data_IF_537760704340
#
_entry.id   IF_537760704340
#
_cell.length_a   1.000
_cell.length_b   1.000
_cell.length_c   1.000
_cell.angle_alpha   90.00
_cell.angle_beta   90.00
_cell.angle_gamma   90.00
#
_symmetry.space_group_name_H-M   'P 1'
#
loop_
_entity.id
_entity.type
_entity.pdbx_description
1 polymer ?
#
# COMPACT_ATOMS: atom_id res chain seq x y z
N UNK A 1 6.07 20.51 -16.01
CA UNK A 1 4.94 19.69 -16.59
C UNK A 1 5.53 18.61 -17.95
N UNK A 2 6.11 19.39 -18.59
CA UNK A 2 6.65 18.43 -19.44
C UNK A 2 7.78 16.82 -19.09
N UNK A 3 7.38 16.35 -18.09
CA UNK A 3 8.00 14.86 -17.98
C UNK A 3 6.35 13.95 -18.20
N UNK A 4 5.22 14.29 -17.53
CA UNK A 4 3.78 13.81 -18.11
C UNK A 4 3.53 13.58 -19.64
N UNK A 5 4.43 14.66 -20.20
CA UNK A 5 4.20 14.43 -21.68
C UNK A 5 5.36 13.45 -22.23
N UNK A 6 6.36 12.68 -21.53
CA UNK A 6 6.82 12.05 -22.37
C UNK A 6 6.48 10.52 -22.47
N UNK A 7 6.56 10.20 -23.96
CA UNK A 7 6.13 8.72 -24.11
C UNK A 7 6.27 7.77 -23.92
N UNK A 8 7.73 7.68 -22.90
CA UNK A 8 8.01 6.46 -22.16
C UNK A 8 7.71 6.21 -20.81
N UNK A 9 7.18 7.46 -20.50
CA UNK A 9 6.75 7.54 -18.86
C UNK A 9 5.31 6.98 -18.84
N UNK A 10 4.62 7.69 -19.99
CA UNK A 10 3.10 7.10 -20.42
C UNK A 10 2.98 5.75 -20.79
N UNK A 11 3.69 5.33 -21.32
CA UNK A 11 3.81 3.87 -21.79
C UNK A 11 3.91 2.95 -20.77
N UNK A 12 4.89 3.14 -19.84
CA UNK A 12 5.17 2.55 -18.36
C UNK A 12 3.83 3.05 -17.25
N UNK A 13 3.62 3.54 -17.51
CA UNK A 13 2.18 4.23 -16.31
C UNK A 13 1.03 3.40 -16.88
N UNK A 14 0.68 2.98 -18.21
CA UNK A 14 -0.11 2.55 -19.08
C UNK A 14 0.06 0.81 -18.72
N UNK A 15 1.24 0.56 -18.83
CA UNK A 15 1.69 -1.15 -18.67
C UNK A 15 1.85 -0.91 -17.28
N UNK A 16 1.66 -0.38 -16.16
CA UNK A 16 1.96 -0.62 -14.75
C UNK A 16 0.78 -0.72 -14.28
N UNK A 17 -0.19 0.46 -14.70
CA UNK A 17 -1.92 0.56 -14.39
C UNK A 17 -2.89 -0.76 -14.92
N UNK A 18 -2.54 -0.76 -16.20
CA UNK A 18 -2.93 -2.36 -16.65
C UNK A 18 -2.75 -3.55 -15.34
N UNK A 19 -1.48 -3.52 -15.43
CA UNK A 19 -1.20 -4.95 -14.19
C UNK A 19 -1.78 -4.78 -13.12
N UNK A 20 -1.74 -3.20 -12.51
CA UNK A 20 -2.44 -3.10 -11.27
C UNK A 20 -3.59 -3.57 -10.97
N UNK A 21 -4.73 -2.78 -12.04
CA UNK A 21 -6.38 -3.27 -12.61
C UNK A 21 -6.65 -4.73 -12.54
N UNK A 22 -5.33 -5.14 -13.30
CA UNK A 22 -5.96 -7.08 -13.61
C UNK A 22 -5.43 -7.74 -12.14
N UNK A 23 -4.38 -7.21 -11.30
CA UNK A 23 -4.48 -7.56 -10.00
C UNK A 23 -5.22 -7.39 -8.66
N UNK A 24 -5.93 -6.33 -9.26
CA UNK A 24 -7.19 -6.20 -8.35
C UNK A 24 -8.47 -6.84 -8.77
N UNK A 25 -8.41 -7.05 -9.87
CA UNK A 25 -9.99 -8.04 -10.48
C UNK A 25 -10.30 -9.01 -9.71
N UNK A 26 -9.26 -10.03 -9.12
CA UNK A 26 -10.25 -10.61 -8.18
C UNK A 26 -11.09 -10.71 -6.92
N UNK A 27 -10.28 -9.66 -6.22
CA UNK A 27 -11.69 -8.73 -5.92
C UNK A 27 -12.60 -8.78 -5.57
N UNK A 28 -12.33 -7.73 -7.16
CA UNK A 28 -13.69 -6.58 -7.41
C UNK A 28 -14.52 -7.79 -8.14
N UNK A 29 -14.06 -8.57 -8.32
CA UNK A 29 -14.99 -9.87 -8.96
C UNK A 29 -15.61 -10.72 -7.93
N UNK A 30 -15.16 -10.88 -6.27
CA UNK A 30 -15.59 -11.70 -5.51
C UNK A 30 -16.29 -10.59 -5.05
N UNK A 31 -16.44 -9.20 -5.04
CA UNK A 31 -17.17 -8.13 -4.29
C UNK A 31 -18.37 -8.01 -4.34
N UNK A 32 -19.30 -9.19 -3.40
CA UNK A 32 -20.88 -9.59 -3.51
C UNK A 32 -21.62 -7.82 -3.59
N UNK A 33 -21.07 -7.59 -2.91
CA UNK A 33 -22.14 -6.44 -2.23
C UNK A 33 -22.25 -4.45 -2.91
N UNK A 34 -21.91 -4.71 -4.34
CA UNK A 34 -21.34 -4.09 -5.00
C UNK A 34 -22.78 -3.19 -5.79
N UNK A 35 -23.06 -2.17 -6.48
CA UNK A 35 -23.80 -1.55 -6.99
C UNK A 35 -24.02 -1.67 -8.31
N UNK A 36 -22.60 -1.30 -9.02
CA UNK A 36 -22.22 -1.49 -10.15
C UNK A 36 -21.20 -2.47 -10.86
N UNK A 37 -21.73 -2.67 -12.34
CA UNK A 37 -20.69 -3.98 -13.06
C UNK A 37 -19.17 -3.75 -12.70
N UNK A 38 -18.49 -5.09 -12.31
CA UNK A 38 -17.34 -5.01 -12.37
C UNK A 38 -16.20 -4.19 -13.00
N UNK A 39 -16.43 -4.12 -14.46
CA UNK A 39 -15.83 -3.68 -15.81
C UNK A 39 -15.87 -2.13 -15.52
N UNK A 40 -16.53 -1.70 -14.68
CA UNK A 40 -16.64 -0.27 -14.43
C UNK A 40 -15.34 0.09 -12.81
N UNK A 41 -15.63 -0.38 -12.15
CA UNK A 41 -14.66 -0.45 -11.08
C UNK A 41 -13.25 -0.82 -11.33
N UNK A 42 -12.85 -1.44 -12.83
CA UNK A 42 -11.72 -1.94 -13.25
C UNK A 42 -11.26 -0.83 -13.90
N UNK A 43 -11.93 -0.21 -14.30
CA UNK A 43 -11.65 1.06 -15.68
C UNK A 43 -11.71 2.37 -14.63
N UNK A 44 -11.89 2.48 -13.56
CA UNK A 44 -11.97 3.29 -12.96
C UNK A 44 -10.71 3.34 -12.03
N UNK A 45 -10.14 2.07 -11.53
CA UNK A 45 -9.01 1.46 -10.82
C UNK A 45 -8.00 1.82 -11.78
N UNK A 46 -8.00 1.77 -12.86
CA UNK A 46 -7.40 1.39 -14.12
C UNK A 46 -6.91 2.82 -14.89
N UNK A 47 -7.97 3.56 -14.54
CA UNK A 47 -7.31 5.21 -14.75
C UNK A 47 -7.06 5.70 -13.26
N UNK A 48 -7.28 5.69 -12.17
CA UNK A 48 -6.54 6.41 -11.34
C UNK A 48 -5.24 5.54 -11.09
N UNK A 49 -5.03 4.59 -11.18
CA UNK A 49 -3.49 3.74 -11.70
C UNK A 49 -2.65 4.42 -12.25
N UNK A 50 -3.40 4.63 -13.70
CA UNK A 50 -2.30 5.37 -14.61
C UNK A 50 -2.03 6.76 -13.92
N UNK A 51 -3.04 7.46 -13.27
CA UNK A 51 -2.55 8.99 -13.40
C UNK A 51 -1.38 8.68 -12.11
N UNK A 52 -1.52 7.62 -10.68
CA UNK A 52 -1.03 7.32 -9.96
C UNK A 52 0.81 7.48 -10.61
N UNK A 53 0.70 6.06 -11.49
CA UNK A 53 1.69 5.21 -11.84
C UNK A 53 2.64 6.63 -13.17
N UNK A 54 1.81 7.07 -13.24
CA UNK A 54 2.23 8.50 -13.69
C UNK A 54 3.40 9.66 -13.54
N UNK A 55 2.71 9.83 -12.08
CA UNK A 55 2.87 10.59 -11.21
C UNK A 55 4.09 10.43 -10.93
N UNK A 56 4.29 9.11 -10.61
CA UNK A 56 5.44 8.18 -10.12
C UNK A 56 6.33 8.16 -10.67
N UNK A 57 6.11 7.63 -11.85
CA UNK A 57 7.62 7.43 -13.11
C UNK A 57 7.98 8.97 -13.13
N UNK A 58 7.19 10.14 -12.98
CA UNK A 58 7.40 11.58 -13.81
C UNK A 58 8.33 12.35 -12.99
N UNK A 59 7.67 11.82 -11.48
CA UNK A 59 7.98 12.76 -10.69
C UNK A 59 8.96 12.21 -9.13
N UNK A 60 8.97 10.82 -9.69
CA UNK A 60 9.51 10.24 -8.67
C UNK A 60 11.01 9.84 -8.67
N UNK A 61 11.72 9.35 -10.08
CA UNK A 61 12.87 9.52 -10.48
C UNK A 61 13.42 10.96 -10.83
N UNK A 62 13.00 11.52 -11.39
CA UNK A 62 13.13 13.60 -11.48
C UNK A 62 13.68 14.01 -9.94
N UNK A 63 12.71 13.89 -9.07
CA UNK A 63 13.24 15.05 -8.07
C UNK A 63 13.57 13.98 -6.50
N UNK A 64 13.24 12.38 -6.20
CA UNK A 64 13.58 11.43 -5.49
C UNK A 64 14.90 11.12 -6.08
N UNK A 65 15.70 11.17 -7.28
CA UNK A 65 17.25 10.94 -7.30
C UNK A 65 17.40 9.70 -7.38
N UNK A 66 16.20 8.58 -7.02
CA UNK A 66 15.98 7.55 -6.95
C UNK A 66 15.33 6.95 -8.55
N UNK A 67 15.93 5.35 -8.67
CA UNK A 67 14.68 4.73 -9.20
C UNK A 67 13.84 4.33 -8.76
N UNK A 68 12.21 3.77 -9.21
CA UNK A 68 11.30 2.95 -8.47
C UNK A 68 11.59 1.64 -8.67
N UNK A 69 12.02 1.66 -9.37
CA UNK A 69 12.40 -0.18 -9.45
C UNK A 69 14.15 -0.53 -9.73
N UNK A 70 14.26 -0.10 -8.73
CA UNK A 70 16.48 -0.21 -8.32
C UNK A 70 16.36 -1.73 -9.24
N UNK A 71 17.32 -1.78 -10.32
CA UNK A 71 18.00 -2.97 -10.29
C UNK A 71 19.14 -3.69 -9.53
N UNK A 72 19.93 -3.25 -8.19
CA UNK A 72 20.42 -3.58 -7.36
C UNK A 72 19.99 -3.11 -6.23
N UNK A 73 19.59 -3.80 -5.33
CA UNK A 73 19.22 -3.14 -3.52
C UNK A 73 20.18 -4.06 -3.12
N UNK A 74 20.73 -3.26 -1.99
CA UNK A 74 21.98 -3.89 -0.98
C UNK A 74 21.13 -5.25 -0.18
N UNK A 75 22.29 -6.65 -0.02
CA UNK A 75 21.39 -7.69 0.57
C UNK A 75 21.08 -7.50 1.65
N UNK A 76 22.06 -6.45 2.50
CA UNK A 76 21.61 -6.53 4.00
C UNK A 76 20.38 -5.47 4.17
N UNK A 77 19.71 -4.29 3.50
CA UNK A 77 18.11 -4.23 3.22
C UNK A 77 17.20 -5.67 3.28
N UNK A 78 17.44 -6.01 2.32
CA UNK A 78 16.73 -7.68 1.90
C UNK A 78 16.69 -8.36 3.62
N UNK A 79 17.79 -8.71 4.01
CA UNK A 79 17.91 -8.99 5.17
C UNK A 79 16.87 -8.64 6.28
N UNK A 80 17.31 -6.98 6.63
CA UNK A 80 16.45 -5.32 7.24
C UNK A 80 14.75 -6.00 7.08
N UNK A 81 14.64 -5.96 5.72
CA UNK A 81 12.84 -5.75 5.31
C UNK A 81 12.40 -7.23 6.01
N UNK A 82 13.23 -8.31 5.71
CA UNK A 82 12.81 -9.48 6.13
C UNK A 82 12.76 -9.75 7.21
N UNK A 83 13.24 -9.43 8.24
CA UNK A 83 13.14 -9.19 9.92
C UNK A 83 12.19 -8.57 10.43
N UNK A 84 12.35 -7.06 9.49
CA UNK A 84 10.67 -5.65 10.05
C UNK A 84 9.47 -6.72 9.63
N UNK A 85 9.02 -7.08 8.44
CA UNK A 85 8.43 -7.84 7.95
C UNK A 85 7.80 -8.92 8.88
N UNK A 86 8.47 -10.18 9.14
CA UNK A 86 8.39 -10.99 9.92
C UNK A 86 7.95 -10.82 11.37
N UNK A 87 8.24 -9.64 12.08
CA UNK A 87 8.39 -8.88 13.60
C UNK A 87 7.11 -8.51 13.14
N UNK A 88 6.83 -7.59 12.62
CA UNK A 88 5.24 -6.79 12.01
C UNK A 88 4.20 -7.93 12.09
N UNK A 89 4.78 -8.94 11.17
CA UNK A 89 3.63 -10.05 11.14
C UNK A 89 2.93 -10.28 12.57
N UNK A 90 4.37 -10.78 13.33
CA UNK A 90 4.14 -11.56 14.53
C UNK A 90 3.35 -10.54 15.69
N UNK A 91 3.25 -9.45 15.64
CA UNK A 91 3.10 -8.51 16.52
C UNK A 91 1.90 -8.35 16.14
N UNK A 92 1.33 -7.92 15.00
CA UNK A 92 0.13 -8.05 14.48
C UNK A 92 -0.65 -9.10 14.56
N UNK A 93 -0.17 -10.25 14.48
CA UNK A 93 -1.23 -11.62 14.92
C UNK A 93 -1.69 -11.69 16.39
N UNK A 94 -0.58 -11.56 17.29
CA UNK A 94 -0.74 -11.73 18.49
C UNK A 94 -1.71 -10.44 19.50
N UNK A 95 -1.45 -9.13 18.83
CA UNK A 95 -1.76 -8.10 19.36
C UNK A 95 -2.95 -7.14 18.58
N UNK A 96 -2.60 -7.18 17.53
CA UNK A 96 -3.67 -6.45 16.52
C UNK A 96 -5.11 -7.27 15.66
N UNK A 97 -4.93 -8.27 15.58
CA UNK A 97 -5.68 -9.23 14.37
C UNK A 97 -6.80 -9.41 15.11
N UNK A 98 -7.12 -10.19 16.27
CA UNK A 98 -8.05 -10.48 17.21
C UNK A 98 -9.11 -9.00 17.51
N UNK A 99 -8.41 -8.08 17.70
CA UNK A 99 -9.52 -6.79 17.77
C UNK A 99 -9.92 -6.36 16.70
N UNK A 100 -8.92 -6.06 15.25
CA UNK A 100 -9.56 -5.35 14.34
C UNK A 100 -10.13 -6.87 13.49
N UNK A 101 -10.24 -8.17 13.76
CA UNK A 101 -11.17 -8.86 12.96
C UNK A 101 -13.25 -8.89 13.79
N UNK A 102 -13.12 -8.34 15.15
CA UNK A 102 -14.37 -7.43 15.60
C UNK A 102 -14.27 -6.25 15.04
N UNK A 103 -13.76 -5.34 14.74
CA UNK A 103 -14.26 -3.86 13.84
C UNK A 103 -14.65 -4.12 12.66
N UNK A 104 -13.69 -5.05 11.78
CA UNK A 104 -14.09 -5.07 10.39
C UNK A 104 -13.53 -6.79 9.81
N UNK A 105 -14.74 -7.38 10.12
CA UNK A 105 -14.08 -8.72 9.89
C UNK A 105 -14.34 -9.37 8.42
N UNK A 106 -15.06 -8.54 7.46
CA UNK A 106 -14.53 -8.81 6.31
C UNK A 106 -13.29 -8.19 5.53
N UNK A 107 -12.69 -7.44 6.48
CA UNK A 107 -10.99 -7.21 5.68
C UNK A 107 -10.33 -8.55 5.31
N UNK A 108 -10.94 -9.47 6.92
CA UNK A 108 -9.71 -10.61 6.86
C UNK A 108 -9.95 -11.99 6.24
N UNK A 109 -9.30 -12.56 5.59
CA UNK A 109 -9.44 -13.60 4.28
C UNK A 109 -9.61 -14.49 4.66
N UNK A 110 -10.93 -15.58 4.16
CA UNK A 110 -11.80 -16.82 5.32
C UNK A 110 -10.32 -18.45 4.38
N UNK A 111 -10.30 -18.21 3.49
CA UNK A 111 -10.02 -18.97 2.24
C UNK A 111 -8.81 -18.79 1.54
N UNK A 112 -8.09 -19.54 0.93
CA UNK A 112 -6.78 -19.35 0.24
C UNK A 112 -7.03 -18.29 -0.94
N UNK A 113 -7.99 -18.23 -1.74
CA UNK A 113 -8.33 -18.05 -2.68
C UNK A 113 -8.88 -16.09 -1.90
N UNK A 114 -9.39 -15.76 -1.45
CA UNK A 114 -9.35 -14.74 -0.48
C UNK A 114 -7.91 -14.19 0.07
N UNK A 115 -7.13 -14.74 0.47
CA UNK A 115 -6.02 -14.31 0.80
C UNK A 115 -4.60 -13.90 -0.35
N UNK A 116 -4.98 -15.09 -1.70
CA UNK A 116 -4.18 -14.53 -2.81
C UNK A 116 -5.18 -12.73 -2.86
N UNK A 117 -6.16 -12.60 -3.36
CA UNK A 117 -6.83 -11.67 -3.40
C UNK A 117 -6.71 -10.67 -2.55
N UNK A 118 -6.35 -10.40 -1.31
CA UNK A 118 -6.31 -9.58 -0.26
C UNK A 118 -4.99 -9.17 -0.68
N UNK A 119 -3.52 -9.89 -1.05
CA UNK A 119 -2.37 -9.76 -0.93
C UNK A 119 -1.98 -8.82 -2.46
N UNK A 120 -2.78 -9.58 -3.49
CA UNK A 120 -2.48 -8.74 -4.83
C UNK A 120 -3.12 -7.76 -5.10
N UNK A 121 -4.17 -7.23 -4.39
CA UNK A 121 -4.86 -5.66 -4.24
C UNK A 121 -4.08 -4.88 -3.44
N UNK A 122 -3.61 -5.29 -2.14
CA UNK A 122 -2.68 -4.91 -1.36
C UNK A 122 -1.02 -4.27 -2.05
N UNK A 123 -0.25 -5.31 -2.61
CA UNK A 123 0.79 -5.16 -3.33
C UNK A 123 0.49 -3.88 -4.64
N UNK A 124 -0.86 -4.56 -5.47
CA UNK A 124 -0.77 -3.38 -6.67
C UNK A 124 -1.25 -2.22 -6.72
N UNK A 125 -2.40 -2.12 -5.56
CA UNK A 125 -3.22 -0.72 -5.30
C UNK A 125 -3.15 0.12 -4.18
N UNK A 126 -2.71 -1.14 -2.91
CA UNK A 126 -2.85 -0.29 -1.30
C UNK A 126 -1.47 0.15 -1.56
N UNK A 127 -0.82 -0.11 -2.08
CA UNK A 127 0.74 0.68 -1.66
C UNK A 127 1.20 1.64 -2.90
N UNK A 128 0.41 1.30 -4.10
CA UNK A 128 0.76 2.83 -4.76
C UNK A 128 -0.23 4.20 -4.24
N UNK A 129 -1.68 3.19 -3.71
CA UNK A 129 -2.19 4.76 -3.22
C UNK A 129 -1.82 5.23 -1.87
N UNK A 130 -1.54 4.66 -0.90
CA UNK A 130 -0.70 5.04 0.41
C UNK A 130 0.89 4.99 0.45
N UNK A 131 1.06 4.82 -0.29
CA UNK A 131 3.01 5.31 -0.58
C UNK A 131 3.55 5.70 -1.26
N UNK A 132 3.59 5.09 -3.22
CA UNK A 132 4.19 5.36 -3.94
C UNK A 132 3.74 6.81 -4.14
N UNK A 133 2.51 6.74 -4.71
CA UNK A 133 1.71 7.88 -5.66
C UNK A 133 1.91 9.33 -4.48
N UNK A 134 1.83 9.29 -2.67
CA UNK A 134 1.84 10.30 -2.01
C UNK A 134 3.22 10.95 -2.29
N UNK A 135 3.81 9.92 -2.04
CA UNK A 135 5.70 10.11 -2.14
C UNK A 135 6.00 10.91 -3.57
N UNK A 136 5.49 10.53 -4.21
CA UNK A 136 5.89 10.82 -5.47
C UNK A 136 5.73 12.87 -5.64
N UNK A 137 4.27 12.72 -5.03
CA UNK A 137 3.36 14.29 -5.03
C UNK A 137 4.26 14.74 -3.92
N UNK A 138 4.80 14.41 -2.61
CA UNK A 138 5.40 14.81 -2.02
C UNK A 138 6.90 15.35 -1.94
N UNK A 139 7.32 14.78 -2.72
CA UNK A 139 8.58 14.93 -3.10
C UNK A 139 8.71 16.48 -4.02
N UNK A 140 7.74 16.13 -4.94
CA UNK A 140 7.57 17.28 -5.72
C UNK A 140 7.43 18.82 -5.10
N UNK A 141 6.78 18.57 -3.96
CA UNK A 141 5.84 20.06 -3.39
C UNK A 141 7.13 20.39 -2.32
N UNK A 142 8.01 19.47 -1.65
CA UNK A 142 8.51 19.78 -0.29
C UNK A 142 10.17 19.60 -0.77
N UNK A 143 10.38 20.38 -0.02
CA UNK A 143 12.22 20.94 -0.09
C UNK A 143 13.30 19.47 0.04
N UNK A 144 12.86 18.69 0.45
CA UNK A 144 13.40 17.30 0.74
C UNK A 144 12.80 15.89 1.16
N UNK A 145 13.55 14.88 1.10
CA UNK A 145 12.50 13.27 1.12
C UNK A 145 12.54 13.39 2.37
N UNK A 146 13.16 14.27 3.71
CA UNK A 146 12.26 13.34 4.88
C UNK A 146 10.86 14.33 5.44
N UNK A 147 11.14 15.51 4.78
CA UNK A 147 9.54 16.33 5.19
C UNK A 147 8.42 14.95 3.83
N UNK A 148 9.03 14.89 2.82
CA UNK A 148 8.21 13.99 2.00
C UNK A 148 7.60 13.03 2.23
N UNK A 149 8.35 12.27 2.83
CA UNK A 149 8.02 11.10 4.06
C UNK A 149 7.06 11.50 5.18
N UNK A 150 7.30 12.12 5.78
CA UNK A 150 6.34 12.71 6.40
C UNK A 150 5.02 13.04 6.35
N UNK A 151 5.07 13.88 4.89
CA UNK A 151 3.72 14.01 4.24
C UNK A 151 3.25 13.14 4.04
N UNK A 152 3.61 11.80 3.50
CA UNK A 152 3.42 10.31 3.32
C UNK A 152 2.56 9.53 4.53
N UNK A 153 3.31 9.82 5.98
CA UNK A 153 2.17 9.57 7.33
C UNK A 153 1.23 10.04 7.55
N UNK A 154 1.32 11.59 7.20
CA UNK A 154 0.30 12.36 7.68
C UNK A 154 -0.95 11.99 6.70
N UNK A 155 -1.14 11.83 5.01
CA UNK A 155 -1.72 11.11 3.95
C UNK A 155 -2.17 9.87 4.51
N UNK A 156 -1.27 9.09 5.25
CA UNK A 156 -1.85 7.46 5.38
C UNK A 156 -2.90 8.03 6.81
N UNK A 157 -2.23 9.20 7.96
CA UNK A 157 -3.36 9.08 8.79
C UNK A 157 -4.36 9.61 8.48
N UNK A 158 -4.70 10.51 7.81
CA UNK A 158 -6.06 11.27 7.43
C UNK A 158 -6.74 10.45 6.45
N UNK A 159 -6.28 9.33 5.93
CA UNK A 159 -6.98 8.19 5.28
C UNK A 159 -7.49 7.29 6.43
N UNK A 160 -6.77 6.99 7.19
CA UNK A 160 -7.10 5.79 8.03
C UNK A 160 -8.19 6.56 9.24
N UNK A 161 -7.97 8.05 9.24
CA UNK A 161 -9.13 8.58 9.98
C UNK A 161 -10.36 8.78 9.32
N UNK A 162 -10.32 9.01 8.19
CA UNK A 162 -11.95 8.66 7.47
C UNK A 162 -12.39 7.23 7.55
N UNK A 163 -11.31 6.10 7.17
CA UNK A 163 -11.37 4.69 7.73
C UNK A 163 -12.44 4.50 9.39
N UNK A 164 -11.58 5.35 10.15
CA UNK A 164 -11.82 5.20 11.41
C UNK A 164 -13.60 5.91 11.84
N UNK A 165 -13.83 6.83 10.99
CA UNK A 165 -15.04 7.47 11.13
C UNK A 165 -16.30 6.59 10.45
N UNK A 166 -15.74 5.33 9.69
CA UNK A 166 -16.96 4.37 9.38
C UNK A 166 -17.04 3.34 10.58
N UNK A 167 -16.28 3.62 11.68
CA UNK A 167 -16.25 2.58 12.45
C UNK A 167 -16.38 3.26 13.76
N UNK A 168 -16.61 4.59 13.79
CA UNK A 168 -16.25 4.97 15.00
C UNK A 168 -17.53 5.02 16.68
N UNK A 169 -18.43 4.27 16.39
CA UNK A 169 -19.55 3.72 17.26
C UNK A 169 -18.93 2.45 18.27
N UNK A 170 -17.64 1.85 17.93
CA UNK A 170 -17.59 0.91 18.46
C UNK A 170 -15.87 1.11 18.92
N UNK A 171 -15.43 1.85 18.99
CA UNK A 171 -14.10 1.96 19.48
C UNK A 171 -13.93 2.88 20.42
N UNK A 172 -13.10 2.68 21.47
CA UNK A 172 -12.39 3.22 23.06
C UNK A 172 -11.33 4.01 22.54
N UNK A 173 -11.43 4.92 23.22
CA UNK A 173 -10.26 6.26 22.84
C UNK A 173 -8.61 5.18 23.07
N UNK A 174 -8.65 4.54 23.78
CA UNK A 174 -7.28 3.51 23.74
C UNK A 174 -6.87 3.13 22.70
N UNK A 175 -8.03 2.18 22.09
CA UNK A 175 -7.63 1.81 21.23
C UNK A 175 -7.64 2.35 19.88
N UNK A 176 -8.38 3.93 20.01
CA UNK A 176 -8.46 4.39 18.10
C UNK A 176 -6.75 4.97 18.45
N UNK A 177 -5.78 5.43 19.79
CA UNK A 177 -4.89 5.88 20.13
C UNK A 177 -3.45 4.89 19.94
N UNK A 178 -4.07 3.84 19.95
CA UNK A 178 -2.87 2.62 19.78
C UNK A 178 -3.37 2.12 18.44
N UNK A 179 -4.57 2.44 17.28
CA UNK A 179 -4.34 1.82 15.79
C UNK A 179 -3.72 3.06 15.40
N UNK A 180 -4.26 4.34 15.53
CA UNK A 180 -3.09 5.56 15.09
C UNK A 180 -1.59 5.26 14.98
N UNK A 181 -1.21 5.19 16.55
CA UNK A 181 0.18 4.90 16.49
C UNK A 181 0.70 3.79 15.37
N UNK A 182 -0.04 2.70 15.83
CA UNK A 182 0.63 1.10 14.34
C UNK A 182 0.24 1.49 12.92
N UNK A 183 -0.63 2.25 12.44
CA UNK A 183 -0.61 2.92 11.48
C UNK A 183 0.36 4.13 11.03
N UNK A 184 0.42 5.04 11.70
CA UNK A 184 1.94 5.81 11.49
C UNK A 184 3.41 4.84 11.73
N UNK A 185 3.24 4.18 12.53
CA UNK A 185 4.37 3.05 12.55
C UNK A 185 5.03 2.83 11.11
N UNK A 186 3.64 2.08 10.80
CA UNK A 186 3.40 0.98 9.49
C UNK A 186 3.68 1.71 8.25
N UNK A 187 3.68 3.24 8.21
CA UNK A 187 3.71 4.42 7.40
C UNK A 187 4.84 4.65 6.70
N UNK A 188 5.25 5.00 8.61
CA UNK A 188 7.05 5.50 8.23
C UNK A 188 8.38 4.33 7.95
N UNK A 189 7.70 3.10 8.49
CA UNK A 189 8.59 2.05 7.74
C UNK A 189 8.18 1.86 6.04
N UNK A 190 7.30 1.63 5.85
CA UNK A 190 7.35 1.52 4.36
C UNK A 190 7.82 2.96 3.28
N UNK A 191 7.26 3.99 4.08
CA UNK A 191 8.05 5.28 2.97
C UNK A 191 9.80 5.09 3.37
N UNK A 192 10.30 4.45 4.79
CA UNK A 192 11.61 4.44 4.89
C UNK A 192 12.08 3.10 4.10
N UNK A 193 11.65 1.99 3.62
CA UNK A 193 11.82 1.21 2.97
C UNK A 193 11.97 1.51 1.55
N UNK A 194 11.05 1.92 0.95
CA UNK A 194 10.67 3.21 -0.16
C UNK A 194 11.69 3.99 -0.51
N UNK A 195 11.82 4.74 0.05
CA UNK A 195 12.87 5.70 0.02
C UNK A 195 14.29 4.89 -0.07
N UNK A 196 14.75 4.05 0.22
CA UNK A 196 15.74 2.93 0.55
C UNK A 196 15.92 2.19 -0.63
N UNK A 197 15.01 1.49 -1.11
CA UNK A 197 15.31 0.02 -1.70
C UNK A 197 13.47 0.33 -3.23
N UNK A 198 13.25 1.30 -3.12
CA UNK A 198 12.33 1.27 -4.05
C UNK A 198 10.83 0.50 -3.19
N UNK A 199 10.20 -0.23 -4.78
CA UNK A 199 8.97 -0.58 -4.44
C UNK A 199 9.04 -2.01 -4.71
N UNK A 200 10.70 -3.00 -4.63
CA UNK A 200 10.99 -4.37 -4.09
C UNK A 200 11.06 -4.57 -2.81
N UNK A 201 11.32 -3.62 -1.86
CA UNK A 201 11.39 -3.83 -0.18
C UNK A 201 9.68 -3.71 0.24
N UNK A 202 8.72 -2.69 -0.24
CA UNK A 202 7.41 -2.38 0.19
C UNK A 202 6.83 -3.43 0.07
N UNK A 203 6.92 -4.08 -1.41
CA UNK A 203 6.12 -5.52 -1.55
C UNK A 203 6.58 -6.26 -1.12
N UNK A 204 7.76 -6.87 -0.74
CA UNK A 204 8.60 -8.13 0.07
C UNK A 204 7.94 -7.78 2.09
N UNK A 205 8.19 -6.28 2.42
CA UNK A 205 7.30 -5.80 3.42
C UNK A 205 5.82 -6.24 3.68
N UNK A 206 5.18 -5.89 2.81
CA UNK A 206 3.51 -5.64 2.54
C UNK A 206 3.28 -7.43 2.52
N UNK A 207 4.07 -8.42 1.57
CA UNK A 207 3.76 -9.62 1.39
C UNK A 207 4.09 -10.13 2.84
N UNK A 208 5.58 -9.77 3.44
CA UNK A 208 5.79 -10.87 4.74
C UNK A 208 4.30 -10.83 5.82
N UNK A 209 4.14 -9.74 6.15
CA UNK A 209 3.22 -8.36 6.94
C UNK A 209 1.74 -9.48 6.56
N UNK A 210 1.04 -9.71 6.01
CA UNK A 210 -0.16 -10.27 5.15
C UNK A 210 0.30 -11.72 5.15
N UNK A 211 0.90 -12.67 5.36
CA UNK A 211 1.66 -13.85 5.76
C UNK A 211 1.24 -14.36 6.87
N UNK A 212 1.10 -13.48 7.84
CA UNK A 212 0.43 -13.86 9.07
C UNK A 212 -0.86 -14.35 9.17
N UNK A 213 -1.95 -14.29 8.21
CA UNK A 213 -2.99 -14.59 7.65
C UNK A 213 -3.07 -16.19 7.38
N UNK A 214 -2.06 -16.71 6.84
CA UNK A 214 -1.64 -17.97 6.69
C UNK A 214 -1.98 -18.79 7.73
N UNK A 215 -1.57 -18.59 9.03
CA UNK A 215 -1.71 -19.22 10.21
C UNK A 215 -2.60 -19.45 10.74
N UNK A 216 -3.58 -19.06 10.57
CA UNK A 216 -5.32 -19.11 11.27
C UNK A 216 -6.02 -20.01 9.70
N UNK A 217 -5.46 -19.86 8.39
CA UNK A 217 -5.84 -20.49 7.42
C UNK A 217 -5.44 -22.44 7.50
N UNK A 218 -4.66 -22.14 8.31
CA UNK A 218 -3.77 -24.14 8.68
C UNK A 218 -4.46 -24.51 10.17
N UNK A 219 -4.99 -23.66 10.36
CA UNK A 219 -5.60 -24.35 12.03
C UNK A 219 -6.83 -24.34 11.81
#
# INVERSE_FOLDING_TARGET
MRAFTEPAVLLRAAIAAALTALACYPRLAHWGQRPDAVWFYVAVIGWAAFVMWAAVFAWHEKHGQREVFPRRVAPRLWLITGAMGLVGATLSFHFGDATLRQLAPTDFPRNPGQFAEHILFNLALEQLFLCFAPFAFCVRLLPNAKAAGLGVVLFGLLVFGLKLQSVAAAITWDLAVGLVFFRALHSAVTVWLYWQGGVWLVWLFAFLLQCRHLFELGG
#
